data_IF_076810998910
#
_entry.id   IF_076810998910
#
_cell.length_a   1.000
_cell.length_b   1.000
_cell.length_c   1.000
_cell.angle_alpha   90.00
_cell.angle_beta   90.00
_cell.angle_gamma   90.00
#
_symmetry.space_group_name_H-M   'P 1'
#
loop_
_entity.id
_entity.type
_entity.pdbx_description
1 polymer ?
#
# COMPACT_ATOMS: atom_id res chain seq x y z
N UNK A 1 -0.11 18.13 1.13
CA UNK A 1 1.31 18.72 1.63
C UNK A 1 1.82 16.85 2.41
N UNK A 2 3.11 16.52 2.23
CA UNK A 2 3.37 15.29 2.43
C UNK A 2 4.89 15.86 3.38
N UNK A 3 4.97 15.07 4.50
CA UNK A 3 5.88 14.43 5.09
C UNK A 3 6.16 12.91 4.82
N UNK A 4 7.63 12.90 3.92
CA UNK A 4 8.28 12.30 3.52
C UNK A 4 9.45 11.43 4.41
N UNK A 5 9.58 10.18 4.85
CA UNK A 5 11.17 9.59 5.76
C UNK A 5 12.24 10.57 5.01
N UNK A 6 12.75 10.90 5.50
CA UNK A 6 14.15 11.65 4.98
C UNK A 6 15.34 10.95 4.80
N UNK A 7 15.45 9.82 4.93
CA UNK A 7 16.23 8.70 4.52
C UNK A 7 16.03 7.66 3.74
N UNK A 8 14.83 7.57 2.51
CA UNK A 8 14.16 7.05 1.84
C UNK A 8 14.43 7.85 0.28
N UNK A 9 15.37 7.31 -0.39
CA UNK A 9 15.98 7.48 -1.81
C UNK A 9 14.85 6.70 -2.79
N UNK A 10 13.31 6.64 -2.32
CA UNK A 10 12.87 5.64 -3.74
C UNK A 10 11.29 6.72 -3.52
N UNK A 11 10.58 5.65 -2.58
CA UNK A 11 8.95 6.72 -2.36
C UNK A 11 9.44 7.97 -2.44
N UNK A 12 10.04 8.54 -1.71
CA UNK A 12 10.43 10.07 -1.50
C UNK A 12 10.64 10.47 -2.29
N UNK A 13 11.43 9.89 -3.21
CA UNK A 13 12.58 10.57 -4.67
C UNK A 13 11.51 10.83 -5.37
N UNK A 14 10.59 10.08 -5.59
CA UNK A 14 9.22 10.04 -6.63
C UNK A 14 8.00 10.60 -6.32
N UNK A 15 8.03 10.79 -4.95
CA UNK A 15 6.92 11.70 -3.87
C UNK A 15 7.04 12.91 -4.48
N UNK A 16 8.31 13.83 -4.47
CA UNK A 16 8.90 14.25 -4.31
C UNK A 16 8.75 15.52 -6.23
N UNK A 17 9.22 14.24 -7.05
CA UNK A 17 9.30 14.60 -8.52
C UNK A 17 8.00 15.00 -9.14
N UNK A 18 7.23 14.27 -8.66
CA UNK A 18 5.83 13.69 -9.70
C UNK A 18 5.18 13.78 -9.02
N UNK A 19 4.90 14.47 -7.33
CA UNK A 19 3.71 13.96 -6.62
C UNK A 19 3.22 12.41 -6.16
N UNK A 20 3.33 11.58 -6.68
CA UNK A 20 3.24 10.37 -6.25
C UNK A 20 4.28 9.34 -6.66
N UNK A 21 3.52 8.35 -6.15
CA UNK A 21 5.05 6.93 -6.39
C UNK A 21 4.84 6.13 -8.06
N UNK A 22 3.95 5.89 -7.89
CA UNK A 22 4.08 5.45 -9.53
C UNK A 22 2.12 5.80 -9.85
N UNK A 23 2.29 6.68 -11.24
CA UNK A 23 0.98 7.72 -11.61
C UNK A 23 0.37 6.59 -12.28
N UNK A 24 1.32 5.62 -12.82
CA UNK A 24 0.60 4.35 -14.06
C UNK A 24 -0.42 4.17 -12.81
N UNK A 25 0.09 2.82 -12.15
CA UNK A 25 -0.61 2.65 -11.10
C UNK A 25 -2.01 3.09 -9.72
N UNK A 26 -1.27 4.33 -10.11
CA UNK A 26 -2.36 5.65 -9.15
C UNK A 26 -4.14 5.55 -10.18
N UNK A 27 -3.31 6.43 -11.34
CA UNK A 27 -4.36 5.90 -12.48
C UNK A 27 -5.32 5.37 -12.49
N UNK A 28 -4.79 3.75 -12.55
CA UNK A 28 -6.03 2.74 -12.30
C UNK A 28 -6.33 2.85 -11.32
N UNK A 29 -5.68 2.55 -10.09
CA UNK A 29 -6.59 2.76 -8.69
C UNK A 29 -7.83 3.82 -8.66
N UNK A 30 -7.44 4.80 -8.82
CA UNK A 30 -8.22 6.03 -9.16
C UNK A 30 -9.61 5.47 -10.12
N UNK A 31 -9.64 4.80 -10.65
CA UNK A 31 -10.20 4.17 -12.15
C UNK A 31 -11.85 3.57 -11.58
N UNK A 32 -11.08 2.44 -10.76
CA UNK A 32 -12.06 1.98 -9.81
C UNK A 32 -12.96 2.44 -8.58
N UNK A 33 -12.66 3.99 -8.33
CA UNK A 33 -13.05 4.58 -6.89
C UNK A 33 -14.10 5.47 -7.13
N UNK A 34 -15.24 5.27 -6.97
CA UNK A 34 -16.58 5.76 -6.65
C UNK A 34 -16.83 6.88 -5.53
N UNK A 35 -17.42 8.29 -5.81
CA UNK A 35 -17.25 8.93 -4.34
C UNK A 35 -18.67 8.17 -4.01
N UNK A 36 -18.53 8.74 -2.25
CA UNK A 36 -18.98 7.63 -1.29
C UNK A 36 -18.91 6.83 -1.01
N UNK A 37 -17.92 5.73 -1.60
CA UNK A 37 -17.72 4.57 -1.64
C UNK A 37 -16.95 4.43 0.22
N UNK A 38 -17.19 3.29 0.58
CA UNK A 38 -15.89 2.78 1.76
C UNK A 38 -14.90 2.17 0.94
N UNK A 39 -13.22 2.41 1.05
CA UNK A 39 -12.62 1.69 0.57
C UNK A 39 -11.32 0.86 1.61
N UNK A 40 -11.04 -0.02 1.55
CA UNK A 40 -10.32 -0.27 2.39
C UNK A 40 -8.43 -0.17 1.76
N UNK A 41 -7.46 0.40 2.36
CA UNK A 41 -5.89 0.28 1.60
C UNK A 41 -5.01 -0.85 2.94
N UNK A 42 -4.61 -1.95 2.42
CA UNK A 42 -3.60 -2.57 3.29
C UNK A 42 -1.78 -2.14 2.48
N UNK A 43 -1.52 -2.09 3.17
CA UNK A 43 0.14 -1.48 3.26
C UNK A 43 -0.02 0.41 2.77
N UNK A 44 -0.51 1.10 4.10
CA UNK A 44 -0.98 2.21 3.39
C UNK A 44 0.78 2.87 3.03
N UNK A 45 1.70 2.49 3.63
CA UNK A 45 2.91 2.85 3.91
C UNK A 45 3.08 4.61 4.77
N UNK A 46 3.55 5.61 3.57
CA UNK A 46 3.71 6.83 3.68
C UNK A 46 2.15 7.42 3.67
N UNK A 47 1.16 6.77 2.99
CA UNK A 47 0.09 7.39 2.26
C UNK A 47 0.24 8.10 0.82
N UNK A 48 0.72 7.26 0.06
CA UNK A 48 1.68 8.08 -1.20
C UNK A 48 0.26 7.83 -2.25
N UNK A 49 -0.58 6.74 -2.07
CA UNK A 49 -1.83 6.74 -2.68
C UNK A 49 -3.20 7.26 -1.83
N UNK A 50 -2.93 7.41 -0.73
CA UNK A 50 -3.94 7.28 0.19
C UNK A 50 -4.68 8.91 0.36
N UNK A 51 -3.97 9.99 -0.31
CA UNK A 51 -4.72 11.16 -0.36
C UNK A 51 -4.92 11.35 -1.90
N UNK A 52 -4.75 10.94 -2.71
CA UNK A 52 -5.53 10.43 -4.06
C UNK A 52 -7.01 9.86 -3.81
N UNK A 53 -6.72 8.83 -3.11
CA UNK A 53 -7.92 8.13 -2.55
C UNK A 53 -8.81 8.41 -1.98
N UNK A 54 -8.60 9.42 -1.13
CA UNK A 54 -9.33 10.47 -0.32
C UNK A 54 -9.89 11.15 -1.15
N UNK A 55 -9.27 11.83 -1.48
CA UNK A 55 -10.03 13.01 -2.49
C UNK A 55 -11.08 12.75 -3.30
N UNK A 56 -11.27 11.50 -4.21
CA UNK A 56 -11.86 10.90 -5.15
C UNK A 56 -12.96 10.74 -4.39
N UNK A 57 -12.81 9.93 -2.97
CA UNK A 57 -13.71 9.33 -2.14
C UNK A 57 -14.78 10.13 -2.13
N UNK A 58 -14.34 11.59 -1.86
CA UNK A 58 -14.94 12.99 -1.14
C UNK A 58 -15.35 12.52 -0.02
N UNK A 59 -16.40 13.56 0.74
CA UNK A 59 -16.40 13.80 2.27
C UNK A 59 -17.34 12.61 2.57
N UNK A 60 -18.34 11.94 1.28
CA UNK A 60 -19.53 11.23 1.77
C UNK A 60 -18.39 9.78 1.91
N UNK A 61 -17.61 9.67 1.40
CA UNK A 61 -16.67 8.19 1.42
C UNK A 61 -15.63 8.12 2.85
N UNK A 62 -14.69 7.04 2.96
CA UNK A 62 -14.46 6.54 3.89
C UNK A 62 -12.88 5.90 3.05
N UNK A 63 -11.53 6.19 3.42
CA UNK A 63 -10.77 5.34 3.37
C UNK A 63 -10.28 4.81 4.50
N UNK A 64 -10.22 3.42 4.84
CA UNK A 64 -9.29 2.78 5.73
C UNK A 64 -7.89 2.63 5.23
N UNK A 65 -6.84 2.87 6.28
CA UNK A 65 -5.65 2.46 6.13
C UNK A 65 -4.97 1.72 6.71
N UNK A 66 -4.03 0.41 6.44
CA UNK A 66 -3.68 -0.20 7.49
C UNK A 66 -2.17 -0.02 7.50
N UNK A 67 -1.35 0.30 8.35
CA UNK A 67 0.12 -0.03 8.22
C UNK A 67 0.84 -0.47 9.48
N UNK A 68 1.17 -1.36 9.20
CA UNK A 68 1.86 -2.09 10.47
C UNK A 68 3.09 -1.73 11.03
N UNK A 69 4.11 -1.02 10.32
CA UNK A 69 4.51 -0.88 11.31
C UNK A 69 5.16 1.08 11.76
N UNK A 70 5.08 0.96 13.01
CA UNK A 70 5.16 2.09 13.96
C UNK A 70 5.79 3.42 13.22
N UNK A 71 6.70 3.28 12.47
CA UNK A 71 7.58 4.62 11.83
C UNK A 71 6.48 5.22 11.24
N UNK A 72 6.25 4.48 9.79
CA UNK A 72 5.31 4.51 8.91
C UNK A 72 3.82 4.74 9.03
N UNK A 73 3.47 4.37 9.71
CA UNK A 73 2.07 4.85 10.50
C UNK A 73 2.12 5.91 11.01
N UNK A 74 2.62 6.70 11.46
CA UNK A 74 3.32 8.28 12.30
C UNK A 74 3.25 8.92 10.88
N UNK A 75 4.29 8.65 9.78
CA UNK A 75 3.93 9.89 8.52
C UNK A 75 2.87 9.27 7.79
N UNK A 76 2.21 8.69 7.74
CA UNK A 76 0.51 8.13 7.71
C UNK A 76 -0.36 8.93 7.96
N UNK A 77 -0.27 9.31 9.77
CA UNK A 77 -0.85 9.82 10.36
C UNK A 77 -0.71 11.46 9.97
N UNK A 78 0.36 11.80 10.03
CA UNK A 78 0.67 13.59 9.71
C UNK A 78 0.41 13.72 8.49
N UNK A 79 0.85 12.73 7.40
CA UNK A 79 -0.26 13.42 5.91
C UNK A 79 -1.50 13.30 6.15
N UNK A 80 -1.96 12.76 6.79
CA UNK A 80 -3.52 12.64 6.64
C UNK A 80 -3.66 14.00 7.58
N UNK A 81 -3.19 14.38 8.49
CA UNK A 81 -3.88 15.63 9.36
C UNK A 81 -3.16 16.86 8.25
N UNK A 82 -2.18 16.97 7.66
CA UNK A 82 -2.00 18.21 6.63
C UNK A 82 -2.13 18.37 5.66
N UNK A 83 -2.91 17.04 5.00
CA UNK A 83 -4.17 17.13 4.26
C UNK A 83 -5.59 17.22 4.66
N UNK A 84 -5.70 17.68 5.65
CA UNK A 84 -7.18 18.06 6.52
C UNK A 84 -8.40 16.87 6.18
N UNK A 85 -7.17 15.16 5.80
CA UNK A 85 -8.58 14.41 5.22
C UNK A 85 -9.15 13.73 6.80
N UNK A 86 -10.73 14.15 6.96
CA UNK A 86 -11.19 13.93 7.42
C UNK A 86 -11.98 12.51 7.21
N UNK A 87 -11.84 12.51 5.98
CA UNK A 87 -12.69 10.74 5.90
C UNK A 87 -11.55 9.56 5.73
N UNK A 88 -10.31 10.23 6.09
CA UNK A 88 -9.43 8.91 6.04
C UNK A 88 -8.91 8.19 7.78
N UNK A 89 -9.24 7.13 7.92
CA UNK A 89 -9.44 6.16 9.13
C UNK A 89 -7.72 5.53 9.19
N UNK A 90 -6.89 5.78 9.94
CA UNK A 90 -5.74 5.05 9.90
C UNK A 90 -5.41 3.99 10.97
N UNK A 91 -4.87 2.65 10.84
CA UNK A 91 -4.70 1.88 11.90
C UNK A 91 -3.03 1.26 11.32
N UNK A 92 -2.39 1.06 13.29
CA UNK A 92 -0.88 0.47 13.00
C UNK A 92 -1.40 -0.56 13.57
N UNK A 93 -1.72 -1.51 12.12
CA UNK A 93 -2.40 -2.84 12.49
C UNK A 93 -1.45 -3.76 10.76
N UNK A 94 -1.06 -4.69 11.25
CA UNK A 94 -1.14 -5.74 9.62
C UNK A 94 -2.27 -6.54 9.50
N UNK A 95 -2.74 -6.94 8.43
CA UNK A 95 -3.72 -7.74 8.07
C UNK A 95 -3.75 -8.63 8.06
N UNK A 96 -3.67 -10.11 8.13
CA UNK A 96 -3.74 -11.18 8.58
C UNK A 96 -4.98 -12.38 8.33
N UNK A 97 -4.35 -13.92 8.19
CA UNK A 97 -5.85 -14.27 8.15
C UNK A 97 -6.54 -14.57 9.14
N UNK A 98 -8.05 -14.53 8.82
CA UNK A 98 -8.82 -14.85 9.97
C UNK A 98 -8.43 -15.59 10.87
N UNK A 99 -9.10 -15.40 12.04
CA UNK A 99 -8.71 -15.69 13.60
C UNK A 99 -8.71 -14.26 14.75
N UNK A 100 -8.21 -14.45 15.81
CA UNK A 100 -7.81 -13.78 16.80
C UNK A 100 -6.73 -12.82 16.49
N UNK A 101 -6.74 -11.84 16.79
CA UNK A 101 -5.23 -10.68 16.82
C UNK A 101 -4.37 -11.32 17.14
N UNK A 102 -3.38 -11.06 16.73
CA UNK A 102 -1.43 -11.82 17.10
C UNK A 102 -0.89 -10.74 17.19
N UNK A 103 0.10 -10.84 17.90
CA UNK A 103 1.37 -10.35 18.41
C UNK A 103 2.63 -10.94 17.33
N UNK A 104 3.01 -10.61 16.84
CA UNK A 104 4.81 -10.66 15.99
C UNK A 104 5.67 -10.10 16.04
N UNK A 105 6.85 -10.90 16.30
CA UNK A 105 7.85 -9.93 16.94
C UNK A 105 8.62 -9.75 14.73
N UNK A 106 8.76 -8.98 14.54
CA UNK A 106 9.50 -8.94 13.16
C UNK A 106 10.77 -8.36 13.06
N UNK A 107 11.36 -7.68 11.98
CA UNK A 107 12.25 -6.96 12.12
C UNK A 107 11.83 -5.51 11.47
N UNK A 108 12.33 -4.34 11.98
CA UNK A 108 11.89 -3.26 12.24
C UNK A 108 12.73 -2.36 11.24
N UNK A 109 11.66 -1.79 9.87
CA UNK A 109 12.68 -0.88 9.62
C UNK A 109 13.37 0.09 10.25
N UNK A 110 14.70 0.23 9.47
CA UNK A 110 15.27 1.50 9.60
C UNK A 110 15.06 2.82 9.21
N UNK A 111 14.32 3.68 10.31
CA UNK A 111 14.33 4.83 10.72
C UNK A 111 15.54 6.39 10.40
N UNK A 112 16.52 5.42 9.94
CA UNK A 112 17.89 6.18 10.34
C UNK A 112 18.78 5.96 9.33
N UNK A 113 18.81 4.72 9.02
CA UNK A 113 19.72 3.79 7.63
C UNK A 113 18.87 4.49 5.96
N UNK A 114 19.60 4.92 5.40
CA UNK A 114 19.02 4.30 3.44
C UNK A 114 18.53 3.57 3.09
N UNK A 115 17.58 3.67 2.52
CA UNK A 115 16.87 2.57 2.25
C UNK A 115 16.04 2.56 1.21
N UNK A 116 14.91 1.39 0.37
CA UNK A 116 13.97 1.88 -0.29
C UNK A 116 12.60 1.16 0.34
N UNK A 117 11.75 2.25 1.28
CA UNK A 117 10.90 1.91 1.91
C UNK A 117 9.74 1.28 1.66
N UNK A 118 9.57 1.59 -0.08
CA UNK A 118 8.14 1.23 -0.90
C UNK A 118 8.32 -0.70 -1.10
N UNK A 119 9.41 -1.39 -0.95
CA UNK A 119 9.64 -2.98 -0.89
C UNK A 119 9.44 -3.47 0.65
N UNK A 120 9.37 -2.41 1.69
CA UNK A 120 9.23 -3.21 2.84
C UNK A 120 8.14 -4.31 3.10
N UNK A 121 8.60 -5.66 3.80
CA UNK A 121 7.92 -6.94 3.93
C UNK A 121 7.57 -7.11 5.73
N UNK A 122 6.29 -7.26 5.82
CA UNK A 122 5.64 -8.43 7.20
C UNK A 122 6.54 -9.05 7.58
N UNK A 123 6.06 -10.36 6.64
CA UNK A 123 6.68 -11.54 5.80
C UNK A 123 8.15 -11.63 5.05
N UNK A 124 8.27 -13.31 4.80
CA UNK A 124 9.38 -12.98 4.25
C UNK A 124 10.44 -12.24 3.74
N UNK A 125 10.92 -10.86 4.51
CA UNK A 125 12.01 -10.07 4.43
C UNK A 125 12.77 -11.01 3.86
N UNK A 126 13.63 -10.26 2.70
CA UNK A 126 15.12 -10.82 2.08
C UNK A 126 15.86 -10.12 2.18
N UNK A 127 17.10 -10.72 2.65
CA UNK A 127 18.45 -9.98 2.96
C UNK A 127 19.22 -9.26 1.86
N UNK A 128 19.11 -9.66 0.71
CA UNK A 128 19.77 -9.13 -0.45
C UNK A 128 19.06 -8.77 -2.28
N UNK A 129 19.86 -7.88 -2.60
CA UNK A 129 19.89 -7.04 -3.96
C UNK A 129 18.74 -6.40 -4.88
N UNK A 130 17.47 -6.80 -4.63
CA UNK A 130 16.47 -6.11 -5.69
C UNK A 130 15.84 -4.74 -5.42
N UNK A 131 15.80 -4.54 -4.13
CA UNK A 131 15.85 -3.12 -3.01
C UNK A 131 16.12 -3.39 -2.17
N UNK A 132 17.09 -2.30 -1.29
CA UNK A 132 17.93 -2.36 -0.29
C UNK A 132 17.05 -1.96 0.78
N UNK A 133 16.02 -3.04 1.50
CA UNK A 133 15.66 -2.26 2.57
C UNK A 133 16.37 -2.28 4.04
N UNK A 134 16.66 -1.22 4.43
CA UNK A 134 18.30 -1.17 5.55
C UNK A 134 16.99 -1.48 7.00
N UNK A 135 17.19 -2.68 7.46
CA UNK A 135 16.38 -3.27 8.70
C UNK A 135 17.21 -3.01 10.36
N UNK A 136 16.99 -2.48 11.11
CA UNK A 136 17.66 -2.09 12.64
C UNK A 136 16.67 -2.17 13.54
N UNK A 137 16.58 -3.76 14.29
CA UNK A 137 16.22 -4.03 15.42
C UNK A 137 14.51 -4.69 15.37
N UNK A 138 13.69 -5.05 15.89
CA UNK A 138 12.78 -5.91 16.39
C UNK A 138 11.98 -5.16 16.42
N UNK A 139 10.30 -5.16 16.16
CA UNK A 139 8.95 -4.22 16.78
C UNK A 139 7.88 -5.30 16.15
N UNK A 140 7.31 -5.06 17.56
CA UNK A 140 6.14 -5.96 18.11
C UNK A 140 4.96 -5.37 17.07
N UNK A 141 4.58 -6.07 15.74
CA UNK A 141 3.35 -5.47 15.06
C UNK A 141 1.95 -6.61 15.66
N UNK A 142 0.96 -5.46 15.45
CA UNK A 142 -0.33 -6.60 15.78
C UNK A 142 -1.08 -6.72 14.42
N UNK A 143 -1.23 -8.36 13.93
CA UNK A 143 -1.95 -9.05 13.22
C UNK A 143 -3.22 -9.12 13.33
N UNK A 144 -4.18 -8.74 12.61
CA UNK A 144 -5.84 -8.72 12.55
C UNK A 144 -6.07 -9.40 11.48
N UNK A 145 -7.22 -10.24 11.83
CA UNK A 145 -8.41 -10.17 9.94
C UNK A 145 -8.99 -8.83 10.11
N UNK A 146 -8.89 -8.42 9.03
CA UNK A 146 -10.29 -7.54 7.91
C UNK A 146 -11.98 -7.58 8.42
N UNK A 147 -12.24 -9.23 8.91
CA UNK A 147 -13.65 -9.30 9.22
C UNK A 147 -13.99 -9.43 10.66
N UNK A 148 -13.03 -8.53 11.54
CA UNK A 148 -13.36 -8.58 13.01
C UNK A 148 -13.24 -6.95 13.33
N UNK A 149 -13.51 -6.55 11.95
CA UNK A 149 -14.12 -4.68 11.45
C UNK A 149 -15.49 -4.86 11.15
N UNK A 150 -16.47 -4.68 11.75
CA UNK A 150 -17.41 -3.66 10.92
C UNK A 150 -17.25 -2.64 10.03
N UNK A 151 -16.52 -2.64 8.83
CA UNK A 151 -16.19 -1.70 7.40
C UNK A 151 -17.25 -2.29 6.85
N UNK A 152 -18.02 -1.27 6.20
CA UNK A 152 -19.12 -1.66 5.94
C UNK A 152 -18.99 -1.92 4.30
N UNK A 153 -20.03 -1.82 3.09
CA UNK A 153 -19.40 -2.56 1.68
C UNK A 153 -18.45 -2.21 0.87
N UNK A 154 -16.69 -3.02 1.26
CA UNK A 154 -15.39 -2.68 0.82
C UNK A 154 -15.37 -2.55 -0.72
N UNK A 155 -14.44 -2.12 -0.95
CA UNK A 155 -13.75 -1.98 -2.31
C UNK A 155 -12.12 -2.53 -1.22
N UNK A 156 -12.09 -3.58 -1.40
CA UNK A 156 -10.33 -4.32 -1.32
C UNK A 156 -9.34 -3.52 -1.97
N UNK A 157 -8.47 -3.00 -1.69
CA UNK A 157 -7.19 -2.77 -2.39
C UNK A 157 -5.86 -2.62 -1.56
N UNK A 158 -5.18 -3.50 -1.91
CA UNK A 158 -3.66 -4.24 -1.74
C UNK A 158 -2.90 -3.29 -2.37
N UNK A 159 -1.92 -2.09 -1.86
CA UNK A 159 -1.04 -1.70 -2.49
C UNK A 159 0.24 -1.97 -1.95
N UNK A 160 0.90 -3.39 -2.41
CA UNK A 160 2.27 -3.83 -2.07
C UNK A 160 2.95 -4.64 -3.28
N UNK A 161 3.99 -4.36 -3.92
CA UNK A 161 4.36 -4.68 -5.25
C UNK A 161 5.94 -6.16 -4.42
N UNK A 162 5.16 -6.80 -4.30
CA UNK A 162 6.27 -7.97 -4.08
C UNK A 162 5.96 -8.86 -4.86
N UNK A 163 7.20 -10.03 -5.76
CA UNK A 163 7.05 -10.71 -6.40
C UNK A 163 6.16 -12.25 -5.91
N UNK A 164 5.04 -12.14 -5.83
CA UNK A 164 4.71 -13.45 -5.56
C UNK A 164 3.97 -14.23 -7.02
N UNK A 165 3.86 -15.73 -6.32
CA UNK A 165 3.90 -16.79 -7.44
C UNK A 165 1.73 -16.80 -7.43
N UNK A 166 1.57 -16.84 -8.92
CA UNK A 166 -0.23 -16.95 -9.34
C UNK A 166 -0.74 -17.97 -8.30
N UNK A 167 -0.41 -19.07 -7.58
CA UNK A 167 -1.07 -19.61 -6.31
C UNK A 167 -1.62 -19.18 -5.24
N UNK A 168 -0.41 -18.50 -4.93
CA UNK A 168 -0.65 -17.47 -3.44
C UNK A 168 -2.02 -16.36 -3.75
N UNK A 169 -1.77 -15.87 -4.86
CA UNK A 169 -2.85 -14.96 -5.28
C UNK A 169 -4.56 -15.48 -5.93
N UNK A 170 -4.69 -16.86 -5.43
CA UNK A 170 -6.08 -17.13 -5.22
C UNK A 170 -6.69 -17.60 -3.86
N UNK A 171 -6.05 -17.97 -3.01
CA UNK A 171 -6.45 -18.46 -1.72
C UNK A 171 -5.99 -17.14 -1.13
N UNK A 172 -6.17 -16.00 -0.64
CA UNK A 172 -6.14 -14.44 -0.75
C UNK A 172 -6.85 -13.72 -0.79
N UNK A 173 -7.74 -14.16 -1.94
CA UNK A 173 -8.81 -12.84 -2.69
C UNK A 173 -10.26 -13.21 -2.19
N UNK A 174 -10.48 -13.79 -0.92
CA UNK A 174 -11.91 -13.74 -0.09
C UNK A 174 -13.11 -12.88 -1.16
N UNK A 175 -13.39 -13.20 -2.63
CA UNK A 175 -14.55 -12.88 -3.08
C UNK A 175 -14.73 -13.49 -4.49
N UNK A 176 -15.66 -14.43 -4.66
CA UNK A 176 -16.19 -13.91 -5.54
C UNK A 176 -16.56 -12.92 -6.87
N UNK A 177 -16.39 -12.09 -6.59
CA UNK A 177 -16.14 -10.85 -7.34
C UNK A 177 -15.23 -10.21 -7.73
N UNK A 178 -13.71 -10.58 -7.20
CA UNK A 178 -12.45 -9.98 -7.63
C UNK A 178 -12.18 -9.70 -9.32
N UNK A 179 -13.21 -11.67 -9.69
CA UNK A 179 -12.67 -11.64 -11.29
C UNK A 179 -12.58 -10.91 -12.19
N UNK A 180 -13.29 -9.51 -11.96
CA UNK A 180 -13.10 -8.55 -12.95
C UNK A 180 -11.69 -7.69 -12.63
N UNK A 181 -11.66 -7.35 -11.70
CA UNK A 181 -9.75 -6.62 -11.73
C UNK A 181 -8.57 -7.36 -12.73
N UNK A 182 -8.69 -8.58 -12.19
CA UNK A 182 -7.86 -9.19 -13.18
C UNK A 182 -7.86 -9.25 -14.85
N UNK A 183 -8.65 -8.85 -15.44
CA UNK A 183 -8.70 -9.09 -16.87
C UNK A 183 -8.27 -7.82 -17.49
N UNK A 184 -8.03 -6.85 -16.76
CA UNK A 184 -8.05 -5.84 -17.16
C UNK A 184 -7.05 -5.18 -17.15
N UNK A 185 -6.35 -5.64 -16.02
CA UNK A 185 -4.90 -5.23 -16.05
C UNK A 185 -3.71 -6.05 -16.97
N UNK A 186 -4.60 -7.67 -17.30
CA UNK A 186 -3.55 -8.24 -18.24
C UNK A 186 -3.78 -7.72 -19.66
N UNK A 187 -4.64 -6.89 -20.07
CA UNK A 187 -4.92 -6.06 -21.49
C UNK A 187 -4.39 -4.43 -21.55
N UNK A 188 -3.76 -3.84 -20.03
CA UNK A 188 -3.31 -2.47 -20.56
C UNK A 188 -2.04 -2.76 -20.62
N UNK A 189 -1.14 -3.62 -19.76
CA UNK A 189 0.26 -4.31 -20.07
C UNK A 189 0.66 -4.72 -21.13
N UNK A 190 -0.36 -4.69 -22.16
CA UNK A 190 -0.04 -4.75 -23.28
C UNK A 190 0.11 -4.27 -24.62
N UNK A 191 -0.43 -3.11 -24.16
CA UNK A 191 -0.42 -1.97 -25.08
C UNK A 191 0.91 -0.61 -25.07
N UNK A 192 1.41 -0.81 -23.96
CA UNK A 192 2.55 0.08 -23.68
C UNK A 192 3.85 0.22 -24.00
N UNK A 193 4.25 -1.03 -24.58
CA UNK A 193 5.54 -0.91 -25.33
C UNK A 193 5.75 -0.58 -26.53
N UNK A 194 6.73 1.10 -27.01
CA UNK A 194 6.63 1.44 -27.79
C UNK A 194 7.69 0.05 -28.91
N UNK A 195 7.30 -0.02 -29.90
CA UNK A 195 8.11 -0.77 -30.80
C UNK A 195 9.01 0.02 -31.46
N UNK A 196 10.34 0.02 -31.16
CA UNK A 196 11.58 0.16 -32.13
C UNK A 196 13.00 0.54 -31.70
N UNK A 197 13.82 -0.16 -32.48
CA UNK A 197 15.40 0.23 -32.17
C UNK A 197 15.63 -1.39 -31.65
N UNK A 198 16.27 -2.35 -32.34
CA UNK A 198 17.25 -2.15 -34.12
C UNK A 198 18.27 -2.68 -33.71
N UNK A 199 18.43 -4.03 -34.55
CA UNK A 199 19.69 -4.82 -34.34
C UNK A 199 20.74 -4.23 -35.35
N UNK A 200 22.04 -3.72 -34.44
CA UNK A 200 23.12 -4.24 -35.55
C UNK A 200 23.95 -5.50 -34.44
#
# INVERSE_FOLDING_TARGET
VLALPGNDYVVSAFMKMTGTYDPAEESVLLSYIKPGQTVVEIGANVGAYSISLAEKLGPSGQLHCFEPFRFMYQILTANVVLNGLSNVYTYNVGIGEPGPAKVVEVQAPSSSRIGNLGAMRVFQQQKEEVAFVAYSGTENITMRSLDSRPIGPKMLMKVDRAPMTEEEELLRSGATKAKRLKTHLREVSRHNVPASMGTL
#
